data_IF_439831273525
#
_entry.id   IF_439831273525
#
_cell.length_a   1.000
_cell.length_b   1.000
_cell.length_c   1.000
_cell.angle_alpha   90.00
_cell.angle_beta   90.00
_cell.angle_gamma   90.00
#
_symmetry.space_group_name_H-M   'P 1'
#
loop_
_entity.id
_entity.type
_entity.pdbx_description
1 polymer ?
#
# COMPACT_ATOMS: atom_id res chain seq x y z
N UNK A 1 14.35 16.78 3.56
CA UNK A 1 14.97 15.55 3.64
C UNK A 1 14.19 14.84 1.98
N UNK A 2 14.93 15.02 1.02
CA UNK A 2 14.66 14.43 -0.47
C UNK A 2 13.96 13.12 -0.48
N UNK A 3 13.11 12.56 -1.25
CA UNK A 3 12.69 11.21 -1.42
C UNK A 3 13.20 10.34 -1.38
N UNK A 4 14.31 10.58 -1.89
CA UNK A 4 15.71 9.15 -2.08
C UNK A 4 16.18 9.05 -0.64
N UNK A 5 16.40 10.11 -0.48
CA UNK A 5 17.19 9.98 1.14
C UNK A 5 15.87 9.40 2.35
N UNK A 6 15.28 9.79 2.32
CA UNK A 6 13.88 9.30 3.25
C UNK A 6 13.31 7.33 2.73
N UNK A 7 13.83 6.98 1.24
CA UNK A 7 13.13 5.86 0.93
C UNK A 7 14.45 4.81 1.36
N UNK A 8 15.61 5.36 1.04
CA UNK A 8 16.90 4.93 1.06
C UNK A 8 16.87 4.16 3.43
N UNK A 9 16.49 5.13 4.15
CA UNK A 9 15.95 4.65 5.14
C UNK A 9 14.96 3.85 5.55
N UNK A 10 13.86 3.82 4.84
CA UNK A 10 12.60 2.49 4.84
C UNK A 10 13.57 1.47 4.44
N UNK A 11 14.08 1.18 3.69
CA UNK A 11 14.79 -0.35 2.82
C UNK A 11 15.26 -0.85 3.66
N UNK A 12 16.21 -0.57 4.51
CA UNK A 12 16.85 -1.51 5.79
C UNK A 12 15.91 -2.05 7.08
N UNK A 13 14.55 -1.60 7.10
CA UNK A 13 13.77 -1.53 8.22
C UNK A 13 13.45 -3.41 7.71
N UNK A 14 13.23 -4.23 8.87
CA UNK A 14 12.85 -5.43 9.11
C UNK A 14 11.44 -5.64 8.40
N UNK A 15 10.51 -4.39 8.39
CA UNK A 15 9.22 -4.89 8.09
C UNK A 15 9.08 -5.24 6.70
N UNK A 16 8.15 -5.81 6.46
CA UNK A 16 7.58 -6.16 4.69
C UNK A 16 5.68 -5.35 4.78
N UNK A 17 5.57 -5.24 4.25
CA UNK A 17 4.77 -4.44 3.49
C UNK A 17 3.69 -5.00 2.38
N UNK A 18 2.65 -4.70 2.51
CA UNK A 18 1.78 -4.45 1.23
C UNK A 18 0.93 -2.67 1.02
N UNK A 19 1.01 -2.27 0.07
CA UNK A 19 0.66 -1.42 -0.38
C UNK A 19 -0.31 -1.44 -1.17
N UNK A 20 -1.75 -0.37 -0.60
CA UNK A 20 -2.50 -0.41 -1.70
C UNK A 20 -3.06 0.95 -2.16
N UNK A 21 -2.75 1.80 -2.88
CA UNK A 21 -2.87 3.28 -3.50
C UNK A 21 -4.35 3.03 -4.06
N UNK A 22 -5.29 4.55 -4.53
CA UNK A 22 -5.66 4.78 -5.42
C UNK A 22 -5.31 5.90 -6.36
N UNK A 23 -5.58 6.20 -7.45
CA UNK A 23 -5.75 7.48 -7.88
C UNK A 23 -4.26 8.26 -7.94
N UNK A 24 -4.19 9.51 -6.93
CA UNK A 24 -3.12 9.62 -6.71
C UNK A 24 -2.22 9.47 -5.96
N UNK A 25 -2.10 8.18 -5.31
CA UNK A 25 -1.13 7.46 -4.55
C UNK A 25 -0.12 6.80 -5.18
N UNK A 26 0.17 6.66 -6.97
CA UNK A 26 0.36 6.01 -7.71
C UNK A 26 1.87 6.26 -7.49
N UNK A 27 2.20 7.75 -7.68
CA UNK A 27 3.56 8.10 -7.72
C UNK A 27 4.44 7.63 -6.53
N UNK A 28 4.02 7.68 -5.51
CA UNK A 28 4.81 7.00 -4.32
C UNK A 28 4.70 5.99 -4.00
N UNK A 29 4.57 4.93 -4.86
CA UNK A 29 4.75 3.27 -5.61
C UNK A 29 6.22 3.36 -6.75
N UNK A 30 6.11 4.66 -7.69
CA UNK A 30 6.82 4.81 -8.81
C UNK A 30 8.46 4.81 -7.62
N UNK A 31 8.56 6.32 -7.20
CA UNK A 31 9.56 6.60 -6.08
C UNK A 31 9.98 5.32 -5.36
N UNK A 32 9.12 4.85 -4.43
CA UNK A 32 9.68 4.02 -3.62
C UNK A 32 10.18 2.53 -4.71
N UNK A 33 9.83 2.45 -5.80
CA UNK A 33 10.80 0.97 -6.21
C UNK A 33 11.73 1.77 -6.97
N UNK A 34 11.84 2.97 -7.18
CA UNK A 34 12.75 3.65 -8.11
C UNK A 34 14.24 3.59 -7.43
N UNK A 35 14.33 3.53 -6.22
CA UNK A 35 15.44 3.18 -5.58
C UNK A 35 15.75 1.56 -4.73
N UNK A 36 17.33 1.51 -5.03
CA UNK A 36 17.22 -0.36 -4.70
C UNK A 36 16.87 -0.79 -3.43
N UNK A 37 16.81 -2.08 -3.09
CA UNK A 37 15.81 -2.36 -1.86
C UNK A 37 14.54 -2.78 -1.47
N UNK A 38 13.73 -2.51 -2.22
CA UNK A 38 11.98 -2.55 -2.76
C UNK A 38 12.25 -4.03 -2.01
N UNK A 39 12.48 -4.98 -2.38
CA UNK A 39 12.37 -6.63 -2.54
C UNK A 39 12.24 -7.26 -0.96
N UNK A 40 13.31 -6.12 0.62
CA UNK A 40 12.86 -6.33 1.60
C UNK A 40 12.07 -5.28 1.81
N UNK A 41 11.35 -4.94 1.81
CA UNK A 41 10.04 -3.86 2.46
C UNK A 41 8.00 -4.11 1.47
N UNK A 42 8.62 -4.43 0.20
CA UNK A 42 7.53 -4.82 -0.70
C UNK A 42 7.48 -5.76 -0.60
N UNK A 43 6.26 -6.71 -0.31
CA UNK A 43 5.29 -7.84 -0.42
C UNK A 43 4.65 -7.68 -1.70
N UNK A 44 3.77 -6.89 -1.90
CA UNK A 44 2.88 -6.72 -2.47
C UNK A 44 2.29 -4.92 -3.00
N UNK A 45 2.25 -4.87 -4.20
CA UNK A 45 1.01 -3.23 -3.98
C UNK A 45 0.21 -3.67 -5.58
N UNK A 46 -0.64 -3.00 -5.01
CA UNK A 46 -2.28 -2.96 -6.14
C UNK A 46 -2.89 -1.19 -5.81
N UNK A 47 -3.34 -1.47 -6.88
CA UNK A 47 -3.88 -0.17 -7.84
C UNK A 47 -5.32 -0.37 -7.70
N UNK A 48 -6.49 -0.61 -7.08
CA UNK A 48 -7.31 -0.64 -7.12
C UNK A 48 -8.16 0.81 -7.80
N UNK A 49 -8.36 0.60 -9.15
CA UNK A 49 -8.56 1.88 -9.65
C UNK A 49 -10.09 2.22 -10.08
N UNK A 50 -10.63 1.19 -10.48
CA UNK A 50 -12.13 1.52 -10.82
C UNK A 50 -12.76 1.06 -9.02
N UNK A 51 -14.07 1.68 -9.46
CA UNK A 51 -15.02 1.48 -7.87
C UNK A 51 -15.62 0.12 -7.91
N UNK A 52 -15.81 -1.11 -9.11
CA UNK A 52 -15.50 -2.56 -8.66
C UNK A 52 -13.98 -3.01 -8.37
N UNK A 53 -13.35 -2.76 -8.92
CA UNK A 53 -11.81 -3.17 -8.25
C UNK A 53 -11.36 -2.57 -6.84
N UNK A 54 -11.50 -1.66 -6.35
CA UNK A 54 -11.91 -1.25 -4.88
C UNK A 54 -13.54 -2.12 -4.22
N UNK A 55 -14.15 -2.59 -4.31
CA UNK A 55 -15.38 -2.64 -3.97
C UNK A 55 -14.94 -4.61 -3.87
N UNK A 56 -14.56 -5.25 -4.64
CA UNK A 56 -13.95 -6.58 -4.72
C UNK A 56 -12.74 -6.79 -3.60
N UNK A 57 -11.99 -5.46 -4.14
CA UNK A 57 -10.82 -5.89 -2.79
C UNK A 57 -10.81 -5.53 -1.40
N UNK A 58 -12.33 -4.76 -1.21
CA UNK A 58 -12.61 -4.60 -0.10
C UNK A 58 -13.75 -6.05 0.57
N UNK A 59 -14.35 -6.33 -0.27
CA UNK A 59 -15.51 -6.98 -0.05
C UNK A 59 -16.69 -6.61 -0.03
N UNK A 60 -16.68 -5.21 0.11
CA UNK A 60 -17.93 -4.42 0.03
C UNK A 60 -17.72 -2.86 -1.06
N UNK A 61 -18.73 -2.48 -1.14
CA UNK A 61 -18.70 -1.40 -2.06
C UNK A 61 -18.76 0.15 -0.67
N UNK A 62 -17.45 0.89 -0.65
CA UNK A 62 -17.47 1.32 -0.20
C UNK A 62 -18.56 2.92 -0.02
N UNK A 63 -18.98 3.72 0.83
CA UNK A 63 -19.90 4.83 0.31
C UNK A 63 -19.40 6.06 -0.15
N UNK A 64 -17.60 6.48 -0.06
CA UNK A 64 -17.08 7.37 -1.09
C UNK A 64 -15.52 6.24 -1.11
N UNK A 65 -15.23 6.68 -2.48
CA UNK A 65 -13.72 6.34 -2.81
C UNK A 65 -12.46 6.75 -1.68
N UNK A 66 -12.61 8.21 -1.70
CA UNK A 66 -11.44 9.34 -0.85
C UNK A 66 -12.30 9.38 0.58
N UNK A 67 -11.88 8.74 1.57
CA UNK A 67 -12.40 8.99 2.83
C UNK A 67 -11.07 8.03 4.12
N UNK A 68 -10.81 8.79 4.92
CA UNK A 68 -10.52 7.58 5.99
C UNK A 68 -11.13 6.58 6.72
N UNK A 69 -12.33 6.32 6.77
CA UNK A 69 -12.94 5.15 6.39
C UNK A 69 -12.29 4.25 5.44
N UNK A 70 -12.83 4.22 4.38
CA UNK A 70 -12.03 3.66 3.03
C UNK A 70 -10.35 3.54 3.16
N UNK A 71 -9.61 4.66 3.43
CA UNK A 71 -8.50 4.05 3.82
C UNK A 71 -8.00 3.30 4.73
N UNK A 72 -8.92 3.02 6.02
CA UNK A 72 -8.73 2.68 7.05
C UNK A 72 -8.79 1.09 6.96
N UNK A 73 -10.01 0.89 5.57
CA UNK A 73 -10.18 -0.96 5.52
C UNK A 73 -9.37 -1.42 4.58
N UNK A 74 -8.90 -0.36 3.73
CA UNK A 74 -7.90 -0.72 2.33
C UNK A 74 -6.30 -1.53 3.47
N UNK A 75 -6.28 -0.32 4.27
CA UNK A 75 -5.02 -0.72 5.05
C UNK A 75 -5.28 -1.89 5.75
N UNK A 76 -6.53 -2.20 6.28
CA UNK A 76 -6.74 -3.30 7.00
C UNK A 76 -6.52 -4.52 6.20
N UNK A 77 -7.32 -4.56 5.06
CA UNK A 77 -7.06 -5.70 3.72
C UNK A 77 -6.03 -5.87 3.26
N UNK A 78 -5.01 -4.95 3.34
CA UNK A 78 -3.40 -4.77 3.08
C UNK A 78 -2.76 -5.62 4.04
N UNK A 79 -3.04 -5.04 5.47
CA UNK A 79 -2.44 -6.22 6.29
C UNK A 79 -2.99 -7.43 6.69
N UNK A 80 -3.74 -7.89 6.29
CA UNK A 80 -4.30 -9.27 6.57
C UNK A 80 -3.61 -9.76 5.18
N UNK A 81 -3.50 -9.43 3.76
CA UNK A 81 -2.57 -9.59 2.58
C UNK A 81 -1.04 -9.81 3.19
N UNK A 82 -0.25 -8.74 3.97
CA UNK A 82 0.73 -9.00 4.33
C UNK A 82 1.28 -10.08 5.00
N UNK A 83 0.43 -10.51 6.16
CA UNK A 83 0.42 -11.47 7.10
C UNK A 83 0.23 -13.11 6.25
N UNK A 84 -0.46 -13.05 5.12
CA UNK A 84 -0.60 -14.33 3.69
C UNK A 84 0.67 -14.25 3.49
N UNK A 85 0.93 -12.71 2.68
CA UNK A 85 2.08 -13.39 1.72
C UNK A 85 3.60 -13.36 2.40
N UNK A 86 4.05 -13.44 3.85
CA UNK A 86 4.69 -13.10 4.58
C UNK A 86 5.67 -14.58 4.72
N UNK A 87 6.74 -14.88 4.28
CA UNK A 87 7.63 -16.64 4.49
C UNK A 87 7.59 -16.72 5.73
N UNK A 88 7.58 -16.01 7.00
CA UNK A 88 7.94 -16.64 8.53
C UNK A 88 7.18 -15.95 9.16
N UNK A 89 6.12 -16.15 10.25
CA UNK A 89 5.87 -15.37 11.06
C UNK A 89 6.49 -14.51 12.07
N UNK A 90 7.46 -14.32 12.15
CA UNK A 90 8.41 -14.03 12.40
C UNK A 90 8.81 -12.35 11.75
N UNK A 91 8.56 -12.52 10.38
CA UNK A 91 8.33 -11.68 9.80
C UNK A 91 7.47 -10.30 10.81
N UNK A 92 8.17 -9.43 10.53
CA UNK A 92 7.07 -8.16 11.13
C UNK A 92 6.60 -7.71 9.62
N UNK A 93 5.08 -7.60 9.68
CA UNK A 93 4.03 -6.73 8.60
C UNK A 93 3.17 -5.64 9.32
N UNK A 94 2.81 -4.63 7.82
CA UNK A 94 2.18 -3.44 7.90
C UNK A 94 1.41 -3.53 6.42
N UNK A 95 0.17 -3.01 6.69
CA UNK A 95 -0.70 -2.86 5.55
C UNK A 95 -0.47 -0.84 5.20
N UNK A 96 -0.34 -0.80 4.18
CA UNK A 96 -0.31 0.88 3.99
C UNK A 96 -1.52 0.69 3.01
N UNK A 97 -2.41 1.90 3.53
CA UNK A 97 -2.66 2.85 2.13
C UNK A 97 -2.90 3.94 1.71
N UNK A 98 -3.14 4.78 0.34
CA UNK A 98 -3.34 5.88 0.27
C UNK A 98 -4.35 6.08 -0.74
N UNK A 99 -5.53 6.71 -0.27
CA UNK A 99 -6.43 7.23 -1.55
C UNK A 99 -6.69 8.13 -1.54
N UNK A 100 -6.55 8.56 -2.99
CA UNK A 100 -6.69 10.00 -3.40
C UNK A 100 -7.54 9.69 -4.77
N UNK A 101 -8.14 11.10 -5.11
CA UNK A 101 -8.49 11.39 -6.51
C UNK A 101 -7.79 12.47 -7.55
N UNK A 102 -7.78 12.01 -8.64
CA UNK A 102 -7.09 12.96 -9.12
C UNK A 102 -8.20 14.27 -9.59
N UNK A 103 -8.16 15.25 -9.12
CA UNK A 103 -9.51 16.17 -9.95
C UNK A 103 -9.03 16.33 -11.53
N UNK A 104 -9.87 16.53 -12.20
CA UNK A 104 -9.99 16.42 -13.81
C UNK A 104 -10.40 18.06 -13.91
#
# INVERSE_FOLDING_TARGET
MDTVSLITRIHPSPVMAVFVVTGGGTQALADLLAVPGASRTLLEALVPYSDKSLAAFLGVSPAQAVSAATAAALAQTAYRRAVMLRDKKTVPVLGLSCTATLVT
#
